data_IF_128940111871
#
_entry.id   IF_128940111871
#
_cell.length_a   1.000
_cell.length_b   1.000
_cell.length_c   1.000
_cell.angle_alpha   90.00
_cell.angle_beta   90.00
_cell.angle_gamma   90.00
#
_symmetry.space_group_name_H-M   'P 1'
#
loop_
_entity.id
_entity.type
_entity.pdbx_description
1 polymer ?
#
# COMPACT_ATOMS: atom_id res chain seq x y z
N UNK A 1 19.35 1.38 4.54
CA UNK A 1 18.86 1.46 3.62
C UNK A 1 17.45 0.75 3.42
N UNK A 2 15.76 1.14 3.67
CA UNK A 2 14.93 0.22 3.50
C UNK A 2 14.56 -0.31 2.08
N UNK A 3 13.66 -0.92 1.42
CA UNK A 3 13.38 -1.48 0.32
C UNK A 3 11.97 -0.71 -0.09
N UNK A 4 11.48 -0.06 -0.99
CA UNK A 4 10.22 0.61 -1.02
C UNK A 4 9.72 0.09 -2.99
N UNK A 5 8.43 -0.32 -2.48
CA UNK A 5 7.95 -0.79 -4.10
C UNK A 5 7.00 0.81 -4.16
N UNK A 6 7.17 0.35 -5.73
CA UNK A 6 6.29 1.92 -5.81
C UNK A 6 5.71 0.87 -7.05
N UNK A 7 4.41 1.67 -7.60
CA UNK A 7 3.52 1.43 -8.76
C UNK A 7 3.46 2.37 -9.37
N UNK A 8 3.38 2.21 -10.83
CA UNK A 8 3.12 3.09 -11.43
C UNK A 8 1.69 2.63 -12.88
N UNK A 9 0.64 3.32 -12.27
CA UNK A 9 -0.66 3.58 -12.43
C UNK A 9 -0.70 3.59 -14.36
N UNK A 10 0.19 4.45 -14.65
CA UNK A 10 0.24 4.42 -16.19
C UNK A 10 0.31 2.99 -17.51
N UNK A 11 1.13 2.25 -16.90
CA UNK A 11 1.73 1.21 -17.40
C UNK A 11 1.54 -0.14 -16.82
N UNK A 12 0.87 0.26 -15.16
CA UNK A 12 0.80 -1.25 -14.27
C UNK A 12 2.11 -1.38 -14.04
N UNK A 13 2.84 -1.20 -14.14
CA UNK A 13 4.24 -2.31 -13.41
C UNK A 13 4.68 -1.16 -12.18
N UNK A 14 5.42 -2.61 -11.11
CA UNK A 14 5.72 -2.60 -10.11
C UNK A 14 7.29 -2.16 -10.10
N UNK A 15 7.98 -1.31 -9.53
CA UNK A 15 9.49 -1.48 -9.30
C UNK A 15 9.54 -1.69 -7.66
N UNK A 16 11.01 -2.05 -7.36
CA UNK A 16 11.60 -1.95 -5.91
C UNK A 16 12.66 -0.92 -6.21
N UNK A 17 12.71 -0.29 -4.91
CA UNK A 17 13.73 0.71 -4.92
C UNK A 17 14.37 1.07 -3.51
N UNK A 18 15.97 0.45 -3.03
CA UNK A 18 16.72 1.09 -1.79
C UNK A 18 16.78 2.47 -2.32
N UNK A 19 16.47 3.32 -1.31
CA UNK A 19 16.78 4.50 -0.91
C UNK A 19 16.44 5.29 0.44
N UNK A 20 16.70 6.47 1.07
CA UNK A 20 16.50 7.11 2.14
C UNK A 20 15.14 7.27 2.57
N UNK A 21 14.24 6.92 3.62
CA UNK A 21 13.08 7.56 3.66
C UNK A 21 13.21 9.71 3.03
N UNK A 22 13.65 10.14 3.26
CA UNK A 22 14.14 11.58 3.14
C UNK A 22 13.49 11.88 1.72
N UNK A 23 13.81 10.52 0.59
CA UNK A 23 13.86 10.94 -0.94
C UNK A 23 12.62 10.82 -0.88
N UNK A 24 11.77 11.60 -1.76
CA UNK A 24 10.35 11.49 -2.51
C UNK A 24 10.62 11.33 -3.40
N UNK A 25 9.94 10.53 -4.28
CA UNK A 25 10.29 9.81 -5.72
C UNK A 25 8.43 9.88 -5.85
N UNK A 26 7.63 10.85 -6.62
CA UNK A 26 6.58 11.42 -7.83
C UNK A 26 6.51 10.90 -8.72
N UNK A 27 7.40 10.64 -9.33
CA UNK A 27 7.14 10.71 -11.08
C UNK A 27 8.00 9.07 -11.27
N UNK A 28 7.46 8.55 -12.78
CA UNK A 28 8.36 7.74 -13.28
C UNK A 28 9.84 7.95 -13.45
N UNK A 29 9.78 8.82 -13.96
CA UNK A 29 11.25 9.61 -14.68
C UNK A 29 12.40 9.12 -13.60
N UNK A 30 12.09 9.88 -12.26
CA UNK A 30 12.81 9.96 -10.82
C UNK A 30 12.93 8.08 -10.15
N UNK A 31 11.90 7.65 -10.40
CA UNK A 31 11.64 6.00 -9.95
C UNK A 31 12.94 5.38 -10.77
N UNK A 32 12.89 5.58 -12.19
CA UNK A 32 13.75 4.67 -13.16
C UNK A 32 15.00 5.01 -13.14
N UNK A 33 15.30 5.91 -12.98
CA UNK A 33 16.64 6.56 -12.79
C UNK A 33 17.22 5.98 -11.60
N UNK A 34 17.03 6.06 -10.56
CA UNK A 34 17.27 5.99 -9.14
C UNK A 34 17.50 4.00 -9.04
N UNK A 35 16.45 3.19 -9.72
CA UNK A 35 16.45 1.78 -9.86
C UNK A 35 17.48 2.00 -10.91
N UNK A 36 17.93 2.56 -11.80
CA UNK A 36 19.08 1.97 -12.87
C UNK A 36 18.64 1.58 -14.16
N UNK A 37 17.15 1.43 -13.97
CA UNK A 37 16.12 0.67 -14.98
C UNK A 37 16.19 1.65 -16.21
N UNK A 38 15.82 1.63 -17.60
CA UNK A 38 15.33 2.47 -18.72
C UNK A 38 13.93 2.70 -18.71
N UNK A 39 13.70 3.74 -18.67
CA UNK A 39 12.76 4.65 -18.75
C UNK A 39 11.19 3.84 -20.06
N UNK A 40 11.88 3.08 -20.73
CA UNK A 40 10.73 2.38 -21.80
C UNK A 40 10.29 3.54 -22.35
N UNK A 41 9.11 2.83 -22.39
CA UNK A 41 7.77 3.99 -23.25
C UNK A 41 6.85 4.55 -22.27
N UNK A 42 6.95 4.45 -20.90
CA UNK A 42 6.86 5.04 -19.90
C UNK A 42 7.00 6.91 -19.97
N UNK A 43 5.44 7.58 -20.15
CA UNK A 43 6.63 9.08 -19.67
C UNK A 43 7.20 9.51 -18.38
N UNK A 44 8.32 10.12 -18.43
CA UNK A 44 9.07 10.34 -17.55
C UNK A 44 8.31 11.43 -16.13
N UNK A 45 6.95 12.03 -16.89
CA UNK A 45 6.02 12.57 -15.94
C UNK A 45 4.55 11.52 -15.73
N UNK A 46 4.33 10.15 -15.71
CA UNK A 46 4.09 9.34 -15.20
C UNK A 46 3.81 9.12 -13.74
N UNK A 47 2.45 9.72 -13.07
CA UNK A 47 2.06 9.12 -11.36
C UNK A 47 2.85 8.44 -10.80
N UNK A 48 3.51 7.74 -9.69
CA UNK A 48 3.71 6.49 -9.12
C UNK A 48 3.42 6.60 -8.00
N UNK A 49 2.58 5.97 -7.51
CA UNK A 49 2.45 5.37 -6.02
C UNK A 49 3.49 4.50 -5.23
N UNK A 50 3.96 5.05 -4.06
CA UNK A 50 4.55 4.57 -3.51
C UNK A 50 3.42 3.53 -2.34
N UNK A 51 4.08 2.18 -2.48
CA UNK A 51 3.10 0.89 -2.11
C UNK A 51 4.08 0.76 -1.34
N UNK A 52 3.90 1.37 -0.35
CA UNK A 52 3.76 1.34 1.37
C UNK A 52 2.89 0.23 2.20
N UNK A 53 3.44 -1.35 2.27
CA UNK A 53 2.44 -2.07 3.02
C UNK A 53 2.66 -1.78 4.33
N UNK A 54 1.61 -0.56 4.35
CA UNK A 54 0.64 -0.55 5.90
C UNK A 54 0.64 -1.91 6.35
N UNK A 55 1.38 -2.26 8.03
CA UNK A 55 0.97 -3.02 8.41
C UNK A 55 -0.77 -3.41 8.39
N UNK A 56 -1.55 -4.28 7.85
CA UNK A 56 -3.29 -4.29 7.62
C UNK A 56 -3.68 -3.66 8.82
N UNK A 57 -4.13 -2.80 8.85
CA UNK A 57 -5.38 -2.25 9.03
C UNK A 57 -6.46 -3.24 9.14
N UNK A 58 -6.56 -4.19 9.66
CA UNK A 58 -8.08 -4.92 8.99
C UNK A 58 -9.31 -4.65 9.81
N UNK A 59 -9.41 -3.39 9.64
CA UNK A 59 -10.88 -2.41 10.19
C UNK A 59 -11.39 -2.19 8.83
N UNK A 60 -12.85 -2.60 8.91
CA UNK A 60 -13.85 -2.77 8.16
C UNK A 60 -13.73 -3.36 7.08
N UNK A 61 -14.40 -4.17 6.90
CA UNK A 61 -15.61 -4.80 5.89
C UNK A 61 -16.29 -3.45 4.98
N UNK A 62 -16.56 -3.31 3.82
CA UNK A 62 -17.63 -3.16 3.21
C UNK A 62 -18.95 -2.93 4.49
N UNK A 63 -19.35 -2.06 4.13
CA UNK A 63 -20.49 -1.47 4.77
C UNK A 63 -21.69 -2.29 4.91
N UNK A 64 -21.62 -3.26 5.68
CA UNK A 64 -22.93 -3.76 6.74
C UNK A 64 -22.62 -3.55 8.55
N UNK A 65 -23.91 -2.87 8.51
CA UNK A 65 -24.06 -2.53 10.09
C UNK A 65 -23.79 -3.93 10.74
N UNK A 66 -22.93 -4.47 11.64
CA UNK A 66 -23.43 -4.24 13.32
C UNK A 66 -22.31 -4.41 14.02
N UNK A 67 -22.36 -3.49 15.17
CA UNK A 67 -21.34 -3.48 16.16
C UNK A 67 -21.76 -3.94 17.25
N UNK A 68 -21.57 -5.58 16.72
CA UNK A 68 -21.24 -6.59 17.94
C UNK A 68 -19.99 -6.27 18.80
N UNK A 69 -20.05 -5.47 20.26
CA UNK A 69 -19.01 -5.36 20.75
C UNK A 69 -18.99 -6.52 21.99
N UNK A 70 -18.24 -7.02 22.08
CA UNK A 70 -17.74 -8.12 22.68
C UNK A 70 -17.82 -7.18 24.24
N UNK A 71 -18.82 -6.83 24.42
CA UNK A 71 -19.21 -6.49 26.27
C UNK A 71 -18.94 -7.77 26.93
N UNK A 72 -18.16 -7.76 27.91
CA UNK A 72 -18.60 -8.89 29.12
C UNK A 72 -19.53 -8.45 29.28
N UNK A 73 -19.82 -10.23 29.88
CA UNK A 73 -21.39 -10.53 30.99
C UNK A 73 -22.32 -10.30 30.53
N UNK A 74 -22.81 -11.64 29.71
CA UNK A 74 -24.04 -12.11 29.76
C UNK A 74 -24.03 -13.78 30.20
N UNK A 75 -24.42 -14.12 31.01
CA UNK A 75 -24.55 -15.77 30.95
C UNK A 75 -26.35 -16.20 30.78
N UNK A 76 -26.21 -17.04 29.59
CA UNK A 76 -27.49 -17.91 29.36
C UNK A 76 -26.91 -19.33 29.47
N UNK A 77 -27.41 -20.28 30.47
CA UNK A 77 -27.58 -21.67 30.78
C UNK A 77 -27.81 -22.24 28.97
N UNK A 78 -27.25 -23.46 29.09
CA UNK A 78 -27.64 -24.50 27.82
C UNK A 78 -29.51 -25.18 28.52
N UNK A 79 -29.66 -25.17 27.69
CA UNK A 79 -31.35 -25.82 27.84
C UNK A 79 -31.10 -27.19 27.40
N UNK A 80 -31.64 -28.15 28.11
CA UNK A 80 -31.59 -29.32 28.46
C UNK A 80 -33.36 -29.83 29.27
#
# INVERSE_FOLDING_TARGET
MPYYEYHCETNGCKLEIRHRMSEQIETWGDLVERAGVGIGETPSDAPVTKLISAPVSITGLDGTKDFGGCGSACGCMPQA
#
